data_IF_943642763791
#
_entry.id   IF_943642763791
#
_cell.length_a   1.000
_cell.length_b   1.000
_cell.length_c   1.000
_cell.angle_alpha   90.00
_cell.angle_beta   90.00
_cell.angle_gamma   90.00
#
_symmetry.space_group_name_H-M   'P 1'
#
loop_
_entity.id
_entity.type
_entity.pdbx_description
1 polymer ?
#
# COMPACT_ATOMS: atom_id res chain seq x y z
N UNK A 1 -14.90 -6.76 -22.44
CA UNK A 1 -15.75 -6.47 -21.87
C UNK A 1 -16.23 -4.69 -21.36
N UNK A 2 -17.12 -4.28 -21.59
CA UNK A 2 -17.50 -3.07 -21.19
C UNK A 2 -17.45 -2.84 -19.49
N UNK A 3 -17.18 -1.87 -19.28
CA UNK A 3 -16.79 -1.17 -17.57
C UNK A 3 -17.05 0.39 -17.32
N UNK A 4 -17.68 -0.05 -16.43
CA UNK A 4 -18.01 1.73 -15.82
C UNK A 4 -17.20 1.99 -15.09
N UNK A 5 -16.76 3.28 -14.84
CA UNK A 5 -16.20 3.79 -13.54
C UNK A 5 -16.08 5.40 -13.40
N UNK A 6 -14.55 5.74 -13.05
CA UNK A 6 -14.32 6.71 -12.37
C UNK A 6 -13.17 7.37 -13.19
N UNK A 7 -12.79 8.20 -14.27
CA UNK A 7 -11.63 8.12 -14.60
C UNK A 7 -10.72 10.28 -14.47
N UNK A 8 -10.05 10.45 -14.36
CA UNK A 8 -9.50 11.63 -14.40
C UNK A 8 -9.10 11.98 -16.00
N UNK A 9 -10.03 12.77 -16.83
CA UNK A 9 -9.48 12.82 -18.06
C UNK A 9 -8.34 13.98 -18.96
N UNK A 10 -7.91 14.79 -18.06
CA UNK A 10 -6.32 15.14 -17.48
C UNK A 10 -5.78 15.74 -16.15
N UNK A 11 -4.30 15.80 -16.69
CA UNK A 11 -3.83 15.78 -15.17
C UNK A 11 -4.67 16.98 -14.17
N UNK A 12 -4.69 16.74 -12.90
CA UNK A 12 -5.47 17.45 -11.85
C UNK A 12 -6.57 17.34 -12.46
N UNK A 13 -7.37 16.99 -12.77
CA UNK A 13 -8.66 16.99 -13.26
C UNK A 13 -9.66 16.28 -11.93
N UNK A 14 -10.64 16.90 -11.83
CA UNK A 14 -11.70 16.21 -10.76
C UNK A 14 -11.78 14.81 -11.76
N UNK A 15 -12.14 13.48 -11.56
CA UNK A 15 -12.61 12.15 -11.54
C UNK A 15 -14.19 12.35 -11.88
N UNK A 16 -14.91 11.78 -12.95
CA UNK A 16 -15.81 11.64 -13.59
C UNK A 16 -16.50 10.85 -14.25
N UNK A 17 -17.69 10.37 -14.29
CA UNK A 17 -17.86 9.15 -14.59
C UNK A 17 -17.28 8.42 -16.09
N UNK A 18 -17.31 7.64 -16.23
CA UNK A 18 -16.20 7.30 -17.81
C UNK A 18 -16.76 5.44 -18.26
N UNK A 19 -17.06 5.43 -19.09
CA UNK A 19 -17.24 4.26 -20.12
C UNK A 19 -15.92 3.89 -20.18
N UNK A 20 -15.36 2.21 -20.67
CA UNK A 20 -14.55 2.00 -21.00
C UNK A 20 -14.38 0.65 -21.41
N UNK A 21 -13.53 -0.06 -22.62
CA UNK A 21 -13.38 -1.49 -23.05
C UNK A 21 -12.30 -2.16 -22.20
N UNK A 22 -12.37 -3.25 -20.99
CA UNK A 22 -11.28 -4.19 -20.90
C UNK A 22 -11.28 -4.66 -21.83
N UNK A 23 -9.66 -5.37 -21.97
CA UNK A 23 -9.25 -6.43 -22.56
C UNK A 23 -10.21 -8.16 -22.29
N UNK A 24 -10.52 -8.64 -23.80
CA UNK A 24 -10.68 -10.19 -23.30
C UNK A 24 -10.12 -11.20 -22.18
N UNK A 25 -10.95 -11.98 -21.65
CA UNK A 25 -10.27 -12.85 -20.70
C UNK A 25 -9.46 -13.97 -21.59
N UNK A 26 -8.52 -13.72 -21.43
CA UNK A 26 -7.12 -14.62 -21.76
C UNK A 26 -7.12 -15.93 -21.17
N UNK A 27 -5.97 -17.22 -21.97
CA UNK A 27 -6.09 -18.89 -21.33
C UNK A 27 -6.12 -18.53 -19.66
N UNK A 28 -5.52 -17.54 -19.25
CA UNK A 28 -4.57 -17.94 -18.19
C UNK A 28 -5.59 -16.30 -17.27
N UNK A 29 -6.36 -15.78 -17.58
CA UNK A 29 -6.73 -14.60 -16.85
C UNK A 29 -8.22 -15.38 -16.18
N UNK A 30 -8.23 -14.28 -15.07
CA UNK A 30 -9.81 -14.50 -14.23
C UNK A 30 -10.46 -12.91 -14.16
N UNK A 31 -11.66 -12.67 -14.55
CA UNK A 31 -12.28 -11.74 -14.63
C UNK A 31 -12.93 -11.65 -13.64
N UNK A 32 -13.31 -10.41 -12.79
CA UNK A 32 -13.87 -10.50 -11.54
C UNK A 32 -15.19 -9.24 -11.40
N UNK A 33 -16.08 -9.43 -10.92
CA UNK A 33 -16.59 -7.48 -10.10
C UNK A 33 -16.55 -7.80 -9.35
N UNK A 34 -15.53 -6.07 -9.16
CA UNK A 34 -15.48 -5.48 -8.37
C UNK A 34 -16.08 -5.19 -7.06
N UNK A 35 -15.78 -5.99 -5.56
CA UNK A 35 -16.50 -5.02 -4.63
C UNK A 35 -16.43 -3.77 -4.18
N UNK A 36 -15.20 -3.65 -3.83
CA UNK A 36 -14.80 -2.79 -3.27
C UNK A 36 -12.72 -2.10 -3.97
N UNK A 37 -12.81 -0.70 -4.08
CA UNK A 37 -11.69 -0.10 -4.55
C UNK A 37 -11.13 0.48 -3.48
N UNK A 38 -10.05 0.31 -2.88
CA UNK A 38 -9.42 1.42 -2.01
C UNK A 38 -8.80 2.47 -2.76
N UNK A 39 -9.14 3.74 -1.90
CA UNK A 39 -8.20 5.31 -2.47
C UNK A 39 -6.39 5.11 -2.02
N UNK A 40 -5.55 5.36 -2.44
CA UNK A 40 -4.36 5.60 -2.19
C UNK A 40 -4.23 7.24 -2.31
N UNK A 41 -2.68 7.90 -1.31
CA UNK A 41 -2.61 9.03 -1.82
C UNK A 41 -1.46 8.97 -3.38
N UNK A 42 -1.18 7.86 -3.68
CA UNK A 42 -0.84 7.23 -5.18
C UNK A 42 -1.64 7.66 -6.33
N UNK A 43 -2.57 7.21 -6.07
CA UNK A 43 -4.16 7.63 -7.05
C UNK A 43 -4.01 8.82 -7.46
N UNK A 44 -4.08 10.26 -6.22
CA UNK A 44 -3.24 11.57 -5.97
C UNK A 44 -2.54 12.31 -7.04
N UNK A 45 -1.52 11.42 -6.31
CA UNK A 45 -0.13 11.75 -6.88
C UNK A 45 0.15 11.63 -8.61
N UNK A 46 -0.38 10.30 -8.94
CA UNK A 46 -0.08 9.58 -10.16
C UNK A 46 -1.43 10.91 -11.23
N UNK A 47 -2.61 11.40 -10.77
CA UNK A 47 -3.75 11.89 -11.39
C UNK A 47 -2.86 13.34 -11.62
N UNK A 48 -2.36 13.69 -10.33
CA UNK A 48 -1.82 14.74 -10.53
C UNK A 48 -0.40 15.04 -11.07
N UNK A 49 0.67 14.24 -11.83
CA UNK A 49 1.31 14.14 -12.57
C UNK A 49 2.67 14.39 -11.75
N UNK A 50 2.55 14.03 -10.58
CA UNK A 50 3.56 14.58 -9.23
C UNK A 50 4.41 13.78 -9.22
N UNK A 51 4.50 12.33 -10.00
CA UNK A 51 5.62 11.16 -10.24
C UNK A 51 6.06 10.88 -11.62
N UNK A 52 5.43 11.79 -12.51
CA UNK A 52 5.85 11.87 -13.92
C UNK A 52 4.44 11.93 -14.81
N UNK A 53 4.92 12.05 -15.70
CA UNK A 53 3.53 11.99 -16.98
C UNK A 53 2.73 10.59 -17.18
N UNK A 54 1.56 11.11 -17.40
CA UNK A 54 0.74 9.94 -17.24
C UNK A 54 -0.05 9.99 -18.13
N UNK A 55 -0.68 8.99 -18.25
CA UNK A 55 -1.74 8.45 -19.62
C UNK A 55 -3.46 8.98 -19.26
N UNK A 56 -3.77 9.63 -20.01
CA UNK A 56 -5.24 10.06 -20.02
C UNK A 56 -5.81 9.43 -21.50
N UNK A 57 -7.89 9.15 -20.70
CA UNK A 57 -7.78 9.42 -20.00
C UNK A 57 -7.97 8.04 -18.67
N UNK A 58 -7.64 8.33 -17.47
CA UNK A 58 -6.79 7.59 -16.37
C UNK A 58 -8.22 6.38 -15.63
N UNK A 59 -8.19 5.53 -15.96
CA UNK A 59 -9.24 4.81 -14.04
C UNK A 59 -8.41 4.64 -13.49
N UNK A 60 -8.08 5.48 -12.26
CA UNK A 60 -6.81 5.04 -10.93
C UNK A 60 -7.62 3.85 -10.36
N UNK A 61 -6.57 3.68 -9.62
CA UNK A 61 -7.27 2.63 -8.40
C UNK A 61 -6.25 1.25 -8.15
N UNK A 62 -6.01 0.86 -7.73
CA UNK A 62 -4.81 -0.33 -7.78
C UNK A 62 -4.65 -1.18 -5.96
N UNK A 63 -6.04 -1.42 -5.49
CA UNK A 63 -6.21 -2.08 -3.92
C UNK A 63 -7.69 -2.34 -4.55
N UNK A 64 -7.74 -3.22 -5.16
CA UNK A 64 -9.21 -4.17 -5.53
C UNK A 64 -9.32 -5.28 -4.70
N UNK A 65 -10.37 -5.42 -4.36
CA UNK A 65 -11.04 -6.64 -3.31
C UNK A 65 -12.42 -6.87 -4.45
N UNK A 66 -12.74 -8.17 -5.20
CA UNK A 66 -13.94 -8.98 -5.73
C UNK A 66 -13.83 -10.01 -5.82
N UNK A 67 -15.25 -10.62 -6.41
CA UNK A 67 -15.47 -12.01 -6.93
C UNK A 67 -15.20 -11.95 -8.31
N UNK A 68 -14.48 -13.44 -8.23
CA UNK A 68 -14.46 -14.43 -9.55
C UNK A 68 -15.91 -14.58 -10.73
N UNK A 69 -16.06 -13.79 -11.66
CA UNK A 69 -17.33 -14.24 -12.87
C UNK A 69 -16.64 -15.14 -13.80
N UNK A 70 -15.52 -15.13 -14.27
CA UNK A 70 -15.22 -15.69 -14.99
C UNK A 70 -14.19 -16.44 -14.81
N UNK A 71 -13.51 -17.56 -15.88
CA UNK A 71 -12.11 -18.04 -16.19
C UNK A 71 -11.74 -18.44 -17.25
N UNK A 72 -10.51 -17.95 -17.52
CA UNK A 72 -9.91 -18.42 -19.06
C UNK A 72 -9.61 -20.36 -18.81
N UNK A 73 -9.25 -20.79 -19.51
CA UNK A 73 -9.65 -22.67 -19.90
C UNK A 73 -8.24 -22.85 -19.53
N UNK A 74 -7.12 -22.33 -19.22
CA UNK A 74 -5.69 -23.11 -18.49
C UNK A 74 -5.90 -22.05 -16.96
N UNK A 75 -6.99 -21.54 -16.29
CA UNK A 75 -6.62 -20.79 -15.07
C UNK A 75 -7.08 -22.18 -14.30
N UNK A 76 -6.38 -22.74 -13.05
CA UNK A 76 -6.07 -23.67 -11.99
C UNK A 76 -6.20 -23.24 -10.76
N UNK A 77 -5.61 -21.91 -10.45
CA UNK A 77 -5.76 -21.64 -9.12
C UNK A 77 -7.04 -20.75 -8.28
N UNK A 78 -7.60 -20.55 -9.52
CA UNK A 78 -9.22 -19.39 -9.01
C UNK A 78 -9.86 -20.89 -9.48
N UNK A 79 -11.67 -20.17 -9.01
CA UNK A 79 -12.74 -20.81 -9.57
C UNK A 79 -14.05 -19.52 -9.57
N UNK A 80 -14.99 -19.67 -10.70
CA UNK A 80 -15.75 -18.57 -10.03
C UNK A 80 -16.59 -18.40 -9.17
N UNK A 81 -16.71 -17.40 -7.82
CA UNK A 81 -16.96 -17.33 -6.54
C UNK A 81 -15.90 -17.21 -5.87
N UNK A 82 -14.82 -17.34 -6.34
CA UNK A 82 -13.57 -16.97 -5.36
C UNK A 82 -13.82 -15.72 -5.25
N UNK A 83 -13.42 -15.45 -3.96
CA UNK A 83 -13.40 -13.82 -3.59
C UNK A 83 -11.35 -13.78 -3.54
N UNK A 84 -11.06 -12.27 -4.76
CA UNK A 84 -9.79 -12.23 -5.05
C UNK A 84 -9.10 -10.91 -4.67
N UNK A 85 -7.98 -10.36 -4.28
CA UNK A 85 -7.77 -9.15 -4.81
C UNK A 85 -6.55 -8.95 -5.45
N UNK A 86 -6.58 -7.70 -5.76
CA UNK A 86 -5.71 -7.39 -7.03
C UNK A 86 -5.02 -6.02 -6.25
N UNK A 87 -3.47 -6.14 -6.34
CA UNK A 87 -2.69 -4.63 -5.65
C UNK A 87 -1.98 -3.92 -6.53
N UNK A 88 -0.99 -3.55 -6.55
CA UNK A 88 -0.50 -2.66 -7.21
C UNK A 88 0.30 -2.90 -8.69
N UNK A 89 0.14 -3.91 -8.89
CA UNK A 89 0.99 -4.32 -9.82
C UNK A 89 0.35 -5.81 -10.33
N UNK A 90 0.12 -5.65 -12.08
CA UNK A 90 -0.77 -7.05 -12.59
C UNK A 90 0.08 -8.15 -13.63
N UNK A 91 1.52 -7.70 -14.11
CA UNK A 91 2.13 -8.29 -14.55
C UNK A 91 3.89 -7.48 -14.13
N UNK A 92 4.76 -8.63 -14.54
CA UNK A 92 6.29 -8.36 -14.61
C UNK A 92 7.14 -9.69 -15.45
N UNK A 93 8.18 -9.39 -15.25
CA UNK A 93 8.86 -10.12 -16.89
C UNK A 93 8.86 -11.77 -16.38
N UNK A 94 8.41 -12.16 -15.71
CA UNK A 94 8.45 -13.63 -14.80
C UNK A 94 9.63 -14.54 -14.63
N UNK A 95 10.60 -13.63 -15.07
CA UNK A 95 11.94 -14.62 -15.64
C UNK A 95 13.42 -14.43 -15.29
N UNK A 96 13.67 -12.78 -15.04
CA UNK A 96 14.63 -11.86 -13.72
C UNK A 96 14.76 -13.07 -12.20
N UNK A 97 15.89 -12.33 -11.67
CA UNK A 97 16.04 -13.14 -10.34
C UNK A 97 15.03 -12.81 -9.34
N UNK A 98 14.77 -11.31 -9.76
CA UNK A 98 13.71 -11.18 -8.49
C UNK A 98 12.64 -11.39 -9.03
N UNK A 99 11.81 -11.72 -10.15
CA UNK A 99 10.56 -12.43 -10.10
C UNK A 99 10.25 -13.68 -9.85
N UNK A 100 11.83 -14.46 -9.76
CA UNK A 100 11.90 -15.41 -9.89
C UNK A 100 11.66 -16.33 -8.17
N UNK A 101 12.57 -14.95 -7.26
CA UNK A 101 12.43 -15.03 -6.02
C UNK A 101 10.92 -14.85 -5.40
N UNK A 102 10.02 -14.16 -6.26
CA UNK A 102 8.65 -14.00 -5.88
C UNK A 102 8.94 -12.27 -5.32
N UNK A 103 9.74 -11.47 -5.83
CA UNK A 103 9.78 -10.03 -5.47
C UNK A 103 9.75 -9.20 -6.89
N UNK A 104 8.50 -9.55 -7.33
CA UNK A 104 7.82 -9.23 -8.53
C UNK A 104 7.83 -7.30 -8.69
N UNK A 105 7.64 -6.87 -7.46
CA UNK A 105 7.62 -5.29 -7.69
C UNK A 105 9.35 -4.75 -8.01
N UNK A 106 10.51 -5.62 -7.98
CA UNK A 106 11.73 -5.01 -8.57
C UNK A 106 12.42 -6.17 -9.73
N UNK A 107 11.25 -5.75 -10.76
CA UNK A 107 11.48 -6.66 -11.79
C UNK A 107 12.47 -5.77 -12.69
N UNK A 108 13.51 -6.47 -13.03
CA UNK A 108 14.34 -5.74 -13.71
C UNK A 108 14.12 -4.94 -15.14
N UNK A 109 12.89 -5.37 -15.63
CA UNK A 109 12.27 -4.93 -16.94
C UNK A 109 11.02 -3.88 -17.05
N UNK A 110 10.77 -3.92 -15.25
CA UNK A 110 10.02 -2.88 -14.41
C UNK A 110 8.67 -3.80 -14.13
N UNK A 111 8.20 -3.51 -13.24
CA UNK A 111 6.86 -4.23 -13.49
C UNK A 111 5.64 -3.60 -14.10
N UNK A 112 4.26 -3.97 -14.58
CA UNK A 112 3.28 -3.37 -15.38
C UNK A 112 2.35 -3.33 -13.96
N UNK A 113 2.04 -1.86 -13.67
CA UNK A 113 1.05 -1.08 -12.72
C UNK A 113 -0.42 -1.80 -13.63
N UNK A 114 -0.78 -1.32 -12.15
CA UNK A 114 -2.69 -1.97 -12.29
C UNK A 114 -3.35 -0.99 -13.06
N UNK A 115 -3.07 0.84 -13.50
CA UNK A 115 -3.25 2.05 -14.36
C UNK A 115 -2.05 2.50 -14.08
N UNK A 116 -2.06 3.40 -15.17
CA UNK A 116 -1.11 4.44 -16.03
C UNK A 116 0.09 3.69 -16.10
N UNK A 117 -0.26 2.89 -17.34
CA UNK A 117 0.69 2.14 -18.12
C UNK A 117 0.53 1.33 -18.92
N UNK A 118 1.03 0.88 -20.03
CA UNK A 118 1.15 -0.08 -20.53
C UNK A 118 1.00 -1.56 -20.62
N UNK A 119 -0.10 -2.57 -20.96
CA UNK A 119 0.03 -3.91 -19.88
C UNK A 119 1.31 -4.17 -21.35
N UNK A 120 2.17 -5.59 -20.85
CA UNK A 120 3.15 -5.99 -21.35
C UNK A 120 3.09 -5.99 -22.81
N UNK A 121 1.67 -5.82 -23.78
CA UNK A 121 1.47 -5.70 -25.32
C UNK A 121 1.93 -4.30 -25.98
N UNK A 122 2.04 -3.34 -25.28
CA UNK A 122 2.87 -2.60 -25.31
C UNK A 122 1.57 -2.00 -25.84
N UNK A 123 0.45 -2.16 -26.01
CA UNK A 123 -0.81 -1.48 -26.69
C UNK A 123 -1.46 -0.96 -25.83
N UNK A 124 -2.09 -2.11 -24.81
CA UNK A 124 -3.00 -2.20 -24.22
C UNK A 124 -3.11 -1.00 -22.77
N UNK A 125 -3.74 -0.02 -22.75
CA UNK A 125 -4.00 1.19 -21.59
C UNK A 125 -4.19 0.06 -21.00
N UNK A 126 -3.26 0.25 -19.23
CA UNK A 126 -4.01 -0.25 -18.08
C UNK A 126 -5.09 0.61 -17.27
N UNK A 127 -6.09 0.09 -17.39
CA UNK A 127 -6.90 0.32 -16.41
C UNK A 127 -7.49 0.40 -15.00
N UNK A 128 -7.42 1.16 -13.65
CA UNK A 128 -7.74 0.93 -12.41
C UNK A 128 -8.92 0.05 -11.95
N UNK A 129 -8.72 0.24 -10.50
CA UNK A 129 -10.11 -0.50 -10.13
C UNK A 129 -11.18 0.61 -9.56
N UNK A 130 -10.68 1.74 -10.03
CA UNK A 130 -12.04 2.63 -9.61
C UNK A 130 -12.81 2.60 -10.77
N UNK A 131 -13.39 1.35 -11.01
CA UNK A 131 -14.44 0.33 -11.93
C UNK A 131 -15.37 -0.48 -11.21
N UNK A 132 -16.18 -1.28 -11.89
CA UNK A 132 -17.30 -2.52 -11.39
C UNK A 132 -16.59 -3.71 -11.91
N UNK A 133 -15.59 -3.95 -12.66
CA UNK A 133 -14.89 -5.11 -13.10
C UNK A 133 -13.61 -4.79 -13.17
N UNK A 134 -12.79 -6.05 -13.51
CA UNK A 134 -11.90 -6.68 -13.18
C UNK A 134 -11.34 -7.22 -14.52
N UNK A 135 -10.33 -7.69 -14.97
CA UNK A 135 -9.50 -8.75 -16.18
C UNK A 135 -7.84 -9.09 -15.04
N UNK A 136 -7.42 -10.06 -14.60
CA UNK A 136 -6.39 -10.33 -14.16
C UNK A 136 -6.01 -11.37 -14.65
N UNK A 137 -4.55 -11.62 -14.99
CA UNK A 137 -3.55 -13.28 -15.15
C UNK A 137 -3.64 -13.47 -13.46
N UNK A 138 -3.97 -15.02 -13.73
CA UNK A 138 -4.10 -16.07 -11.93
C UNK A 138 -3.00 -15.80 -11.24
N UNK A 139 -1.54 -15.12 -11.70
CA UNK A 139 -0.56 -14.85 -11.02
C UNK A 139 -0.43 -14.31 -10.42
N UNK A 140 -1.13 -13.22 -10.61
CA UNK A 140 -0.77 -11.76 -10.14
C UNK A 140 -1.93 -11.38 -9.19
N UNK A 141 -3.34 -12.38 -9.30
CA UNK A 141 -4.58 -12.46 -7.61
C UNK A 141 -3.82 -12.91 -7.03
N UNK A 142 -4.31 -12.67 -5.82
CA UNK A 142 -4.39 -13.55 -4.66
C UNK A 142 -5.84 -13.74 -4.14
N UNK A 143 -5.74 -14.78 -3.39
CA UNK A 143 -7.13 -15.44 -2.44
C UNK A 143 -7.08 -14.60 -1.72
N UNK A 144 -8.52 -14.10 -1.51
CA UNK A 144 -8.72 -13.29 0.41
C UNK A 144 -9.53 -14.18 1.14
N UNK A 145 -9.03 -14.77 2.17
CA UNK A 145 -9.67 -15.42 2.95
C UNK A 145 -10.71 -15.06 3.56
N UNK A 146 -11.86 -16.27 3.60
CA UNK A 146 -13.62 -15.96 4.11
C UNK A 146 -13.73 -15.04 5.00
N UNK A 147 -12.66 -15.23 6.04
CA UNK A 147 -13.37 -14.74 7.81
C UNK A 147 -12.72 -13.39 7.59
N UNK A 148 -12.31 -12.90 6.61
CA UNK A 148 -11.78 -11.10 6.30
C UNK A 148 -12.73 -10.52 5.37
N UNK A 149 -13.40 -9.13 6.09
CA UNK A 149 -14.38 -8.41 5.10
C UNK A 149 -13.61 -7.96 4.04
N UNK A 150 -14.43 -7.35 2.72
CA UNK A 150 -13.12 -7.60 1.69
C UNK A 150 -13.26 -5.85 1.85
N UNK A 151 -14.16 -5.02 2.26
CA UNK A 151 -13.80 -3.58 2.69
C UNK A 151 -12.51 -3.54 3.13
N UNK A 152 -12.61 -3.84 4.29
CA UNK A 152 -11.16 -3.76 5.40
C UNK A 152 -9.88 -4.44 4.56
N UNK A 153 -10.14 -5.69 3.53
CA UNK A 153 -9.13 -6.17 2.88
C UNK A 153 -8.34 -5.24 1.56
N UNK A 154 -9.36 -4.31 0.82
CA UNK A 154 -8.88 -4.06 0.01
C UNK A 154 -7.42 -2.68 0.15
N UNK A 155 -7.23 -1.81 1.23
CA UNK A 155 -6.51 -1.19 1.46
C UNK A 155 -5.04 -2.50 1.87
N UNK A 156 -5.27 -3.72 1.92
CA UNK A 156 -3.96 -4.24 2.42
C UNK A 156 -3.51 -4.73 1.64
N UNK A 157 -3.68 -4.30 0.23
CA UNK A 157 -3.03 -4.91 -1.06
C UNK A 157 -2.27 -3.74 -1.61
N UNK A 158 -2.13 -2.85 -1.10
CA UNK A 158 -1.14 -1.82 -1.20
C UNK A 158 -0.71 -1.21 0.78
N UNK A 159 -1.68 -0.55 1.46
CA UNK A 159 -0.98 -0.24 2.45
C UNK A 159 -0.51 -1.27 2.95
N UNK A 160 -1.20 -2.40 3.33
CA UNK A 160 -0.79 -3.45 4.11
C UNK A 160 0.64 -3.94 3.45
N UNK A 161 0.19 -4.63 2.33
CA UNK A 161 1.79 -5.57 2.19
C UNK A 161 3.41 -4.11 2.12
N UNK A 162 2.78 -3.09 1.83
CA UNK A 162 3.57 -2.12 2.33
C UNK A 162 4.37 -1.83 3.50
N UNK A 163 3.69 -2.50 4.17
CA UNK A 163 4.37 -2.19 5.77
C UNK A 163 5.08 -3.97 6.52
N UNK A 164 3.98 -4.65 5.72
CA UNK A 164 4.17 -5.91 6.21
C UNK A 164 5.53 -6.72 5.95
N UNK A 165 5.83 -6.43 4.70
CA UNK A 165 7.39 -6.85 3.52
C UNK A 165 8.06 -6.47 4.10
N UNK A 166 8.50 -4.72 4.64
CA UNK A 166 9.83 -4.69 5.29
C UNK A 166 9.94 -4.76 7.14
N UNK A 167 8.74 -5.34 7.84
CA UNK A 167 8.62 -6.25 8.89
C UNK A 167 8.97 -7.44 9.22
N UNK A 168 8.86 -8.20 7.85
CA UNK A 168 8.92 -9.64 7.87
C UNK A 168 10.90 -9.21 6.90
N UNK A 169 10.71 -8.67 6.55
CA UNK A 169 12.45 -8.56 5.41
C UNK A 169 13.25 -8.17 6.82
N UNK A 170 13.51 -7.11 8.06
CA UNK A 170 14.41 -6.84 8.75
C UNK A 170 13.59 -7.90 10.17
N UNK A 171 12.83 -8.74 10.36
CA UNK A 171 13.18 -10.22 10.95
C UNK A 171 11.92 -9.37 12.35
N UNK A 172 11.26 -8.41 12.30
CA UNK A 172 10.60 -8.09 13.38
C UNK A 172 10.05 -9.48 14.24
N UNK A 173 10.55 -8.94 15.25
CA UNK A 173 10.25 -10.50 16.12
C UNK A 173 9.65 -9.92 18.14
N UNK A 174 9.31 -10.81 18.53
CA UNK A 174 9.00 -10.24 20.18
C UNK A 174 10.60 -10.14 20.74
N UNK A 175 10.86 -8.53 21.77
CA UNK A 175 11.23 -7.98 22.57
C UNK A 175 12.09 -7.36 20.87
N UNK A 176 12.17 -7.13 20.33
CA UNK A 176 12.23 -5.74 19.27
C UNK A 176 11.61 -4.43 19.56
N UNK A 177 12.25 -3.62 19.46
CA UNK A 177 11.55 -2.36 19.69
C UNK A 177 11.63 -1.41 18.42
N UNK A 178 10.03 -1.23 18.04
CA UNK A 178 10.09 -0.86 16.78
C UNK A 178 9.51 0.72 16.82
N UNK A 179 9.48 1.67 16.03
CA UNK A 179 8.87 2.73 15.36
C UNK A 179 8.56 3.19 14.22
N UNK A 180 6.93 3.81 14.52
CA UNK A 180 6.19 3.78 13.01
C UNK A 180 6.10 5.37 12.85
N UNK A 181 6.69 5.87 11.89
CA UNK A 181 6.78 7.25 12.18
C UNK A 181 5.64 7.45 10.90
N UNK A 182 4.41 8.25 11.47
CA UNK A 182 3.42 9.03 11.04
C UNK A 182 2.49 7.76 11.41
N UNK A 183 1.42 8.36 11.57
CA UNK A 183 -0.10 7.19 11.18
C UNK A 183 -1.40 8.08 11.00
N UNK A 184 -1.37 7.79 9.68
CA UNK A 184 -1.97 7.93 8.40
C UNK A 184 -2.20 6.49 7.76
N UNK A 185 -2.28 6.38 6.67
CA UNK A 185 -2.59 5.28 5.57
C UNK A 185 -2.34 3.90 5.70
N UNK A 186 -0.50 4.41 6.11
CA UNK A 186 0.04 3.30 5.89
C UNK A 186 0.51 2.94 7.41
N UNK A 187 0.53 3.66 8.35
CA UNK A 187 1.67 3.90 9.55
C UNK A 187 0.55 2.77 10.01
N UNK A 188 -0.82 3.07 9.91
CA UNK A 188 -1.77 2.31 11.43
C UNK A 188 -1.52 0.85 10.81
N UNK A 189 -1.19 0.25 9.34
CA UNK A 189 -1.17 -0.90 8.83
C UNK A 189 0.27 -1.40 10.04
N UNK A 190 1.55 -0.65 9.60
CA UNK A 190 2.56 -0.65 10.41
C UNK A 190 2.62 -0.81 11.87
N UNK A 191 1.69 -0.14 12.74
CA UNK A 191 1.48 -0.27 14.14
C UNK A 191 1.08 -1.97 13.94
N UNK A 192 -0.29 -2.41 13.58
CA UNK A 192 -1.23 -3.47 13.69
C UNK A 192 -0.29 -4.62 13.29
N UNK A 193 0.84 -4.72 12.24
CA UNK A 193 1.48 -5.57 11.70
C UNK A 193 2.41 -6.14 12.87
N UNK A 194 3.17 -4.59 13.55
CA UNK A 194 4.55 -4.79 14.07
C UNK A 194 4.42 -5.15 15.80
N UNK A 195 2.72 -5.00 16.37
CA UNK A 195 2.20 -5.50 17.72
C UNK A 195 2.21 -6.83 17.33
N UNK A 196 1.37 -7.14 16.20
CA UNK A 196 0.79 -8.64 15.81
C UNK A 196 1.99 -9.72 15.81
N UNK A 197 3.48 -9.30 16.22
CA UNK A 197 4.43 -10.06 15.82
C UNK A 197 5.12 -9.73 16.78
N UNK A 198 4.56 -9.26 18.14
CA UNK A 198 5.05 -9.07 19.33
C UNK A 198 6.17 -7.81 19.57
N UNK A 199 6.40 -7.15 18.73
CA UNK A 199 7.48 -6.13 18.82
C UNK A 199 6.83 -5.23 20.30
N UNK A 200 7.58 -4.57 20.32
CA UNK A 200 7.12 -3.06 21.65
C UNK A 200 7.30 -2.01 20.17
N UNK A 201 5.87 -1.19 20.36
CA UNK A 201 6.25 -0.51 19.23
C UNK A 201 5.46 0.82 19.76
N UNK A 202 6.94 2.07 19.46
CA UNK A 202 6.46 3.15 19.71
C UNK A 202 5.66 4.18 18.79
N UNK A 203 4.67 4.70 18.38
CA UNK A 203 4.32 5.68 17.23
C UNK A 203 4.90 6.95 17.59
N UNK A 204 5.75 7.23 16.50
CA UNK A 204 6.24 8.90 16.10
C UNK A 204 5.24 9.70 15.42
N UNK A 205 4.41 10.80 15.89
CA UNK A 205 3.55 11.35 15.24
C UNK A 205 3.61 13.04 15.71
N UNK A 206 3.62 14.04 14.37
CA UNK A 206 3.25 14.96 14.69
C UNK A 206 1.99 16.05 15.14
N UNK A 207 0.66 14.80 15.14
CA UNK A 207 -0.33 14.70 15.41
C UNK A 207 -0.91 14.39 16.87
N UNK A 208 -0.73 15.46 18.20
CA UNK A 208 -0.58 14.82 19.33
C UNK A 208 -2.27 13.51 19.62
N UNK A 209 -3.13 14.37 18.79
CA UNK A 209 -4.72 13.94 18.70
C UNK A 209 -4.81 12.39 17.81
N UNK A 210 -3.62 11.95 17.76
CA UNK A 210 -3.55 10.27 16.97
C UNK A 210 -3.08 9.66 18.16
N UNK A 211 -3.10 10.00 19.50
CA UNK A 211 -2.55 9.41 20.55
C UNK A 211 -3.43 8.26 20.88
N UNK A 212 -4.41 8.28 20.96
CA UNK A 212 -5.70 7.34 21.50
C UNK A 212 -5.87 6.13 20.39
N UNK A 213 -5.99 6.55 19.27
CA UNK A 213 -6.05 5.70 17.98
C UNK A 213 -4.41 4.96 18.03
N UNK A 214 -3.43 5.52 18.30
CA UNK A 214 -2.87 4.45 18.41
C UNK A 214 -2.51 3.46 19.29
N UNK A 215 -2.92 4.05 20.92
CA UNK A 215 -3.18 3.01 21.94
C UNK A 215 -3.73 2.13 21.57
N UNK A 216 -5.17 2.51 20.83
CA UNK A 216 -5.70 1.25 20.83
C UNK A 216 -5.49 0.64 19.51
N UNK A 217 -5.15 0.70 18.73
CA UNK A 217 -4.00 -0.22 17.62
C UNK A 217 -3.17 -0.87 18.62
N UNK A 218 -3.08 -1.08 19.75
CA UNK A 218 -1.97 -1.80 20.42
C UNK A 218 -0.79 -1.27 20.27
N UNK A 219 -0.24 0.04 20.09
CA UNK A 219 0.69 0.60 20.30
C UNK A 219 1.31 0.68 21.69
N UNK A 220 3.06 0.78 21.98
CA UNK A 220 3.17 0.63 23.68
C UNK A 220 3.63 2.07 23.81
N UNK A 221 4.00 2.52 23.06
CA UNK A 221 3.96 4.01 23.24
C UNK A 221 3.83 4.84 21.96
N UNK A 222 3.71 6.61 22.88
CA UNK A 222 3.49 7.34 21.76
C UNK A 222 4.00 8.53 22.01
N UNK A 223 4.96 9.24 21.10
CA UNK A 223 5.68 10.76 21.39
C UNK A 223 5.37 11.50 20.14
N UNK A 224 4.86 12.86 20.68
CA UNK A 224 4.85 14.00 19.59
C UNK A 224 5.75 14.22 19.18
N UNK A 225 5.93 14.27 17.67
CA UNK A 225 7.62 14.82 16.72
C UNK A 225 7.20 16.49 16.71
N UNK A 226 5.93 17.14 17.38
CA UNK A 226 5.89 18.36 17.16
C UNK A 226 6.93 19.37 17.78
N UNK A 227 7.67 18.87 18.86
CA UNK A 227 8.92 19.02 19.68
C UNK A 227 9.74 18.04 19.81
N UNK A 228 10.76 18.65 18.86
CA UNK A 228 12.08 17.84 18.59
C UNK A 228 12.47 17.30 20.14
N UNK A 229 12.36 18.37 20.78
CA UNK A 229 13.44 17.68 22.15
C UNK A 229 12.64 16.40 22.79
N UNK A 230 11.52 16.02 22.24
CA UNK A 230 10.96 14.60 23.27
C UNK A 230 11.14 13.90 22.29
N UNK A 231 12.11 13.54 21.27
CA UNK A 231 12.82 12.81 20.48
C UNK A 231 14.64 12.24 21.69
N UNK A 232 14.94 13.43 22.27
CA UNK A 232 16.27 13.21 22.87
C UNK A 232 15.83 11.78 24.15
N UNK A 233 15.12 11.42 24.66
CA UNK A 233 15.11 10.06 25.71
C UNK A 233 15.23 9.08 24.40
N UNK A 234 14.62 9.14 24.03
CA UNK A 234 14.62 8.04 22.36
C UNK A 234 16.06 7.65 21.81
N UNK A 235 16.79 8.59 22.07
CA UNK A 235 18.02 8.40 21.82
C UNK A 235 18.61 6.38 22.09
N UNK A 236 18.77 5.91 20.54
CA UNK A 236 19.71 4.97 20.78
C UNK A 236 19.11 3.20 21.32
N UNK A 237 17.24 3.68 21.04
CA UNK A 237 16.37 3.04 21.69
C UNK A 237 15.52 1.68 20.69
N UNK A 238 15.82 2.41 19.32
CA UNK A 238 14.80 1.11 18.31
C UNK A 238 15.74 0.49 17.34
N UNK A 239 15.49 -1.25 17.18
CA UNK A 239 15.84 -1.83 16.47
C UNK A 239 15.76 -1.36 14.75
N UNK A 240 14.41 -1.13 15.03
CA UNK A 240 13.85 -1.06 13.27
C UNK A 240 12.75 0.97 13.66
N UNK A 241 13.03 1.52 12.75
CA UNK A 241 12.50 2.55 12.37
C UNK A 241 11.46 2.48 11.44
N UNK A 242 10.20 2.39 11.02
CA UNK A 242 9.49 2.66 9.49
C UNK A 242 9.13 3.81 9.32
N UNK A 243 9.40 4.51 8.37
CA UNK A 243 9.32 5.64 7.86
C UNK A 243 8.08 5.82 7.08
N UNK A 244 6.95 6.08 7.48
CA UNK A 244 5.61 6.27 6.32
C UNK A 244 5.64 8.07 5.78
N UNK A 245 5.99 8.36 6.30
CA UNK A 245 6.28 10.11 6.30
C UNK A 245 6.89 10.45 5.10
N UNK A 246 6.23 11.31 3.97
CA UNK A 246 6.31 11.31 3.19
C UNK A 246 6.68 13.24 3.07
N UNK A 247 6.52 14.08 4.21
CA UNK A 247 6.97 15.26 4.33
C UNK A 247 8.15 15.44 4.44
N UNK A 248 8.73 16.77 4.12
CA UNK A 248 10.23 16.89 4.58
C UNK A 248 10.28 16.86 6.00
N UNK A 249 11.85 16.11 6.50
CA UNK A 249 12.12 15.66 7.52
C UNK A 249 13.55 15.68 8.25
N UNK A 250 14.11 16.14 9.10
CA UNK A 250 15.50 16.00 9.66
C UNK A 250 15.72 14.88 9.40
N UNK A 251 16.06 14.14 8.91
CA UNK A 251 16.28 12.27 9.09
C UNK A 251 17.21 12.26 9.93
N UNK A 252 18.69 13.09 9.73
CA UNK A 252 19.76 12.36 11.00
C UNK A 252 19.13 12.70 12.46
N UNK A 253 18.24 13.33 12.96
CA UNK A 253 17.41 13.00 14.64
C UNK A 253 16.72 11.64 14.53
N UNK A 254 16.27 11.05 13.80
CA UNK A 254 15.56 9.78 13.70
C UNK A 254 16.82 8.71 13.59
N UNK A 255 17.79 9.02 12.68
CA UNK A 255 18.81 8.08 12.49
C UNK A 255 19.39 7.57 14.05
N UNK A 256 19.49 9.10 15.41
CA UNK A 256 19.91 9.08 16.57
C UNK A 256 19.33 8.06 17.29
N UNK A 257 18.20 8.20 17.16
CA UNK A 257 17.22 7.08 17.79
C UNK A 257 17.35 5.50 17.86
N UNK A 258 17.91 4.84 16.23
CA UNK A 258 18.52 3.74 16.08
C UNK A 258 19.65 3.32 16.86
N UNK A 259 19.49 1.84 17.89
CA UNK A 259 20.60 1.59 18.16
C UNK A 259 21.83 0.66 17.43
N UNK A 260 22.65 0.33 18.19
CA UNK A 260 23.89 -0.40 17.23
C UNK A 260 23.12 -1.26 16.23
N UNK A 261 23.68 -1.09 14.97
CA UNK A 261 22.95 -2.21 13.71
C UNK A 261 21.34 -1.85 13.55
N UNK A 262 21.19 -0.85 14.06
CA UNK A 262 19.39 -0.48 13.62
C UNK A 262 19.37 0.14 12.66
N UNK A 263 17.95 -0.20 11.67
CA UNK A 263 17.76 0.53 10.11
C UNK A 263 16.77 1.23 10.85
N UNK A 264 17.07 2.45 9.59
CA UNK A 264 15.72 3.26 9.41
C UNK A 264 15.21 2.93 7.37
N UNK A 265 13.82 2.43 7.36
CA UNK A 265 13.49 2.04 6.35
C UNK A 265 12.11 3.40 5.81
N UNK A 266 13.03 4.14 4.61
CA UNK A 266 12.21 4.53 3.86
C UNK A 266 10.91 3.77 3.33
N UNK A 267 9.70 4.24 3.69
CA UNK A 267 8.24 3.71 3.02
C UNK A 267 7.91 5.56 1.75
N UNK A 268 7.75 5.91 2.80
CA UNK A 268 6.82 7.22 2.21
C UNK A 268 7.77 7.80 1.50
N UNK A 269 7.19 8.44 0.22
CA UNK A 269 8.03 9.04 -0.73
C UNK A 269 8.42 10.34 -0.80
N UNK A 270 9.82 11.14 -0.38
CA UNK A 270 9.45 12.61 -0.11
C UNK A 270 9.60 13.06 -1.22
N UNK A 271 9.09 14.34 -1.39
CA UNK A 271 9.53 15.60 -2.02
C UNK A 271 10.77 15.59 -2.68
N UNK A 272 11.40 16.10 -1.44
CA UNK A 272 13.11 16.30 -1.64
C UNK A 272 14.19 15.18 -1.00
N UNK A 273 15.48 15.56 -1.51
CA UNK A 273 15.92 14.16 -1.23
C UNK A 273 16.32 14.36 0.50
N UNK A 274 16.52 13.31 1.46
CA UNK A 274 16.97 13.21 1.97
C UNK A 274 18.81 13.98 2.81
N UNK A 275 19.45 14.86 3.57
CA UNK A 275 20.78 14.93 4.20
C UNK A 275 20.86 13.82 5.09
N UNK A 276 21.89 13.64 4.71
CA UNK A 276 22.69 12.61 6.08
C UNK A 276 23.72 12.83 6.60
N UNK A 277 24.31 13.10 7.28
CA UNK A 277 25.51 13.43 8.60
C UNK A 277 25.55 11.84 8.31
N UNK A 278 27.16 11.76 7.46
CA UNK A 278 28.18 10.40 7.33
C UNK A 278 28.24 9.63 9.35
N UNK A 279 28.68 10.69 9.60
CA UNK A 279 28.80 10.36 11.13
C UNK A 279 27.97 9.93 11.98
N UNK A 280 26.36 9.81 11.35
CA UNK A 280 25.72 9.42 12.27
C UNK A 280 24.98 7.72 11.94
N UNK A 281 25.56 7.70 10.76
CA UNK A 281 25.93 5.94 10.48
C UNK A 281 26.72 5.26 11.49
N UNK A 282 28.17 5.52 11.21
CA UNK A 282 29.33 5.54 11.56
C UNK A 282 28.82 5.04 13.38
N UNK A 283 28.88 6.34 13.81
CA UNK A 283 28.83 6.26 14.99
C UNK A 283 27.93 5.13 15.85
N UNK A 284 27.47 4.50 14.94
CA UNK A 284 26.07 2.89 15.94
C UNK A 284 25.98 2.08 14.24
N UNK A 285 26.87 1.69 13.64
CA UNK A 285 26.80 0.95 12.56
C UNK A 285 25.10 0.93 11.73
N UNK A 286 24.72 2.02 11.82
CA UNK A 286 23.27 2.03 10.90
C UNK A 286 22.88 2.51 9.70
N UNK A 287 21.85 1.73 9.26
CA UNK A 287 21.63 1.77 8.19
C UNK A 287 20.20 2.46 7.81
N UNK A 288 20.20 3.36 6.44
CA UNK A 288 19.31 3.62 6.06
C UNK A 288 18.60 2.84 5.01
N UNK A 289 17.51 2.52 4.46
CA UNK A 289 17.09 1.64 3.57
C UNK A 289 15.85 1.78 3.20
N UNK A 290 15.62 1.67 1.46
CA UNK A 290 14.36 1.44 0.71
C UNK A 290 13.46 -0.05 1.11
N UNK A 291 12.55 0.24 0.90
CA UNK A 291 11.15 -0.79 0.85
C UNK A 291 9.52 0.18 -0.42
N UNK A 292 9.74 -0.96 -1.17
CA UNK A 292 8.65 -0.77 -1.74
C UNK A 292 7.79 -2.12 -1.76
N UNK A 293 6.17 -1.74 -1.83
CA UNK A 293 5.27 -3.04 -1.44
C UNK A 293 5.86 -4.12 -1.01
N UNK A 294 5.33 -5.35 -2.16
CA UNK A 294 5.77 -7.20 -1.81
C UNK A 294 5.29 -7.30 -2.94
N UNK A 295 5.69 -8.71 -3.23
CA UNK A 295 5.78 -9.67 -4.46
C UNK A 295 4.24 -10.24 -3.96
N UNK A 296 4.01 -10.78 -5.17
CA UNK A 296 2.74 -11.24 -4.94
C UNK A 296 2.37 -12.69 -3.76
N UNK A 297 3.73 -13.53 -3.70
CA UNK A 297 3.50 -14.89 -2.69
C UNK A 297 3.48 -13.53 -1.29
N UNK A 298 4.48 -12.98 -0.73
CA UNK A 298 4.52 -11.88 0.54
C UNK A 298 2.89 -11.68 0.42
N UNK A 299 2.41 -11.22 -0.65
CA UNK A 299 1.07 -10.68 -0.14
C UNK A 299 -0.07 -11.15 0.07
N UNK A 300 0.07 -13.07 -0.70
CA UNK A 300 -0.76 -13.83 -0.11
C UNK A 300 -0.60 -13.99 1.25
N UNK A 301 0.78 -14.57 2.01
CA UNK A 301 0.97 -14.47 2.85
C UNK A 301 0.65 -13.66 4.27
N UNK A 302 0.60 -12.62 3.81
CA UNK A 302 0.12 -11.29 4.63
C UNK A 302 -1.45 -11.16 4.76
N UNK A 303 -2.29 -11.80 3.47
CA UNK A 303 -3.33 -12.04 3.83
C UNK A 303 -3.91 -13.49 4.68
N UNK A 304 -3.06 -14.18 4.96
CA UNK A 304 -3.34 -15.33 5.51
C UNK A 304 -2.49 -15.36 6.75
N UNK A 305 -1.86 -14.13 7.26
CA UNK A 305 -1.63 -13.37 8.71
C UNK A 305 -2.51 -12.69 9.21
N UNK A 306 -3.24 -11.94 8.12
CA UNK A 306 -4.28 -10.61 8.39
C UNK A 306 -5.50 -11.82 9.11
N UNK A 307 -5.84 -12.73 8.17
CA UNK A 307 -6.66 -13.92 8.50
C UNK A 307 -6.72 -14.69 10.20
N UNK A 308 -4.93 -14.87 10.04
CA UNK A 308 -5.00 -15.66 10.93
C UNK A 308 -5.32 -14.56 12.49
N UNK A 309 -5.10 -12.92 12.52
CA UNK A 309 -4.48 -12.14 13.65
C UNK A 309 -5.87 -11.51 13.51
N UNK A 310 -7.05 -11.66 12.89
CA UNK A 310 -8.03 -10.35 12.87
C UNK A 310 -7.68 -9.17 12.00
N UNK A 311 -6.81 -8.88 11.61
CA UNK A 311 -5.86 -7.83 10.89
C UNK A 311 -6.88 -7.29 9.28
N UNK A 312 -7.34 -5.98 9.50
CA UNK A 312 -7.51 -5.39 8.35
C UNK A 312 -7.71 -4.16 8.43
N UNK A 313 -7.51 -3.23 7.71
CA UNK A 313 -7.05 -1.49 7.65
C UNK A 313 -9.10 -0.98 7.77
N UNK A 314 -8.92 0.06 8.73
CA UNK A 314 -9.38 1.11 9.33
C UNK A 314 -10.00 1.57 7.94
N UNK A 315 -11.34 1.27 7.62
CA UNK A 315 -11.74 2.33 6.36
C UNK A 315 -13.29 3.17 7.19
N UNK A 316 -13.43 4.07 5.69
CA UNK A 316 -15.03 4.92 5.69
C UNK A 316 -15.24 4.27 4.41
N UNK A 317 -16.09 3.53 4.14
CA UNK A 317 -17.24 3.41 3.05
C UNK A 317 -17.68 4.49 2.07
N UNK A 318 -17.31 4.70 1.25
CA UNK A 318 -18.03 5.43 0.33
C UNK A 318 -18.32 5.19 -1.36
N UNK A 319 -19.25 6.18 -1.53
CA UNK A 319 -19.76 6.06 -2.46
C UNK A 319 -18.95 6.49 -4.20
N UNK A 320 -19.24 6.36 -5.65
CA UNK A 320 -18.46 6.40 -6.73
C UNK A 320 -18.39 8.28 -6.64
N UNK A 321 -19.35 8.89 -6.46
CA UNK A 321 -19.81 9.89 -6.47
C UNK A 321 -19.13 11.12 -5.53
N UNK A 322 -18.45 10.44 -4.36
CA UNK A 322 -17.82 10.98 -2.87
C UNK A 322 -16.19 10.96 -3.76
N UNK A 323 -15.83 10.57 -4.59
CA UNK A 323 -14.20 10.30 -4.67
C UNK A 323 -13.68 11.22 -4.73
N UNK A 324 -13.90 12.67 -5.27
CA UNK A 324 -13.24 13.47 -5.62
C UNK A 324 -13.22 14.52 -4.25
N UNK A 325 -14.23 14.40 -3.29
CA UNK A 325 -14.37 14.85 -1.49
C UNK A 325 -13.35 13.64 -1.26
N UNK A 326 -13.60 12.29 -1.00
CA UNK A 326 -12.74 11.36 -0.33
C UNK A 326 -11.13 12.26 -0.42
N UNK A 327 -10.52 12.49 -1.95
CA UNK A 327 -9.45 12.74 -2.48
C UNK A 327 -8.91 14.29 -1.43
N UNK A 328 -9.59 15.19 -1.47
CA UNK A 328 -9.54 16.51 -0.23
C UNK A 328 -9.35 16.27 0.28
N UNK A 329 -9.92 15.23 1.28
CA UNK A 329 -9.89 14.77 2.78
C UNK A 329 -8.41 13.52 2.92
N UNK A 330 -8.56 13.15 2.25
CA UNK A 330 -7.22 12.47 2.39
C UNK A 330 -5.80 13.06 2.42
N UNK A 331 -6.05 14.53 1.42
CA UNK A 331 -4.68 15.15 1.47
C UNK A 331 -4.70 15.73 2.55
N UNK A 332 -6.08 16.44 2.80
CA UNK A 332 -6.16 17.20 4.20
C UNK A 332 -5.97 15.88 6.01
N UNK A 333 -5.12 14.73 5.53
CA UNK A 333 -5.29 13.90 6.64
C UNK A 333 -6.92 14.01 7.40
N UNK A 334 -8.00 14.02 7.04
CA UNK A 334 -8.94 13.58 7.44
C UNK A 334 -9.36 12.19 7.14
N UNK A 335 -9.42 11.51 7.57
CA UNK A 335 -10.02 10.08 7.05
C UNK A 335 -8.78 9.07 8.69
N UNK A 336 -9.83 8.80 8.73
CA UNK A 336 -9.43 7.00 9.96
C UNK A 336 -9.65 5.78 9.45
N UNK A 337 -8.82 5.39 8.41
CA UNK A 337 -7.67 6.07 8.06
C UNK A 337 -7.96 5.56 6.60
N UNK A 338 -8.90 4.85 6.13
CA UNK A 338 -8.67 4.67 4.41
C UNK A 338 -9.88 4.63 4.04
N UNK A 339 -10.10 5.55 2.77
CA UNK A 339 -11.83 5.95 1.97
C UNK A 339 -11.81 4.45 0.92
N UNK A 340 -12.49 3.91 1.06
CA UNK A 340 -13.30 2.20 0.15
C UNK A 340 -14.01 2.90 -0.75
N UNK A 341 -14.13 2.43 -1.70
CA UNK A 341 -15.16 2.95 -2.44
C UNK A 341 -15.97 1.36 -2.88
N UNK A 342 -17.58 1.73 -2.59
CA UNK A 342 -18.33 0.73 -2.68
C UNK A 342 -18.60 0.17 -4.51
N UNK A 343 -17.95 -0.52 -5.08
CA UNK A 343 -18.14 -0.93 -6.77
C UNK A 343 -19.51 -1.04 -7.05
N UNK A 344 -20.36 -1.10 -6.52
CA UNK A 344 -22.14 -1.06 -6.67
C UNK A 344 -22.55 0.12 -7.09
N UNK A 345 -21.90 1.11 -6.49
CA UNK A 345 -21.84 2.30 -7.00
C UNK A 345 -21.46 3.41 -7.94
N UNK A 346 -20.94 2.35 -9.02
CA UNK A 346 -20.37 3.27 -10.27
C UNK A 346 -20.92 3.05 -11.41
#
# INVERSE_FOLDING_TARGET
>A
MKSRGYAALSAKSDLTSYEFDRRAVGEYDVALDISYAGICHSDIHQVAEEWGPAIFPMVPGHEIAGVVTSIGSKVTKFSVGDKIGVGVFVDSCRKCPSCVQGLQQYCVEGMTGTYNGLERDGTTVAMGGYSNNFVINQDYAVRIPDNLPMEGVAPLLCAGITLYSPIKHWKVKSGMKVAVMGLGGLGHMGVKFAVAMGAEVTVLSHSPSKEADAMAMGAHHFVSTKDASNLAPLAKTFDLILNTVSAELVVGDYLNLLKLDGTLVVIGLPGKPYEVHVGTLLNGRRSIAGSMIGGIPEMQEMLEFCAKHSIVSDVEVIKADYINQAYKRTVASDVKYRFVIDAASF
#
